data_IF_875118665803
#
_entry.id   IF_875118665803
#
_cell.length_a   1.000
_cell.length_b   1.000
_cell.length_c   1.000
_cell.angle_alpha   90.00
_cell.angle_beta   90.00
_cell.angle_gamma   90.00
#
_symmetry.space_group_name_H-M   'P 1'
#
loop_
_entity.id
_entity.type
_entity.pdbx_description
1 polymer ?
#
# COMPACT_ATOMS: atom_id res chain seq x y z
N UNK A 1 -3.17 14.24 -23.79
CA UNK A 1 -3.07 12.83 -23.30
C UNK A 1 -1.70 13.08 -22.25
N UNK A 2 -2.86 12.10 -21.41
CA UNK A 2 -1.38 12.26 -20.13
C UNK A 2 -0.78 11.16 -20.17
N UNK A 3 0.50 11.56 -19.87
CA UNK A 3 1.89 10.26 -20.35
C UNK A 3 1.28 9.52 -19.06
N UNK A 4 0.90 8.19 -19.28
CA UNK A 4 0.69 7.17 -18.12
C UNK A 4 2.07 6.95 -17.50
N UNK A 5 2.77 7.02 -16.88
CA UNK A 5 4.20 6.98 -16.07
C UNK A 5 4.21 5.34 -15.76
N UNK A 6 4.86 4.48 -16.34
CA UNK A 6 4.99 2.91 -15.95
C UNK A 6 4.94 3.38 -14.29
N UNK A 7 4.28 2.29 -13.67
CA UNK A 7 4.54 2.11 -12.21
C UNK A 7 5.93 1.76 -12.10
N UNK A 8 6.21 1.78 -10.67
CA UNK A 8 7.24 1.28 -10.36
C UNK A 8 7.28 0.57 -9.03
N UNK A 9 5.93 0.83 -8.10
CA UNK A 9 6.32 0.48 -6.98
C UNK A 9 4.34 -0.06 -6.50
N UNK A 10 4.07 -1.10 -6.06
CA UNK A 10 2.66 -1.60 -5.84
C UNK A 10 2.73 -1.77 -4.46
N UNK A 11 2.09 -0.50 -3.71
CA UNK A 11 1.55 -0.93 -2.10
C UNK A 11 0.56 -1.97 -1.87
N UNK A 12 0.66 -2.49 -0.74
CA UNK A 12 -0.43 -3.45 -0.60
C UNK A 12 -0.93 -2.48 0.52
N UNK A 13 -2.56 -1.98 0.72
CA UNK A 13 -3.09 -1.19 1.91
C UNK A 13 -4.39 -1.60 1.82
N UNK A 14 -4.07 -1.49 3.47
CA UNK A 14 -6.22 -1.86 4.00
C UNK A 14 -6.28 -0.91 3.76
N UNK A 15 -7.78 -0.86 2.78
CA UNK A 15 -9.02 0.46 2.05
C UNK A 15 -9.46 0.89 3.51
N UNK A 16 -8.23 1.11 4.80
CA UNK A 16 -9.49 1.58 5.36
C UNK A 16 -8.84 3.59 5.35
N UNK A 17 -10.05 4.40 6.43
CA UNK A 17 -9.30 5.83 6.70
C UNK A 17 -7.81 6.23 6.85
N UNK A 18 -7.30 5.94 6.97
CA UNK A 18 -6.04 6.17 6.83
C UNK A 18 -4.99 6.24 6.38
N UNK A 19 -5.37 5.01 5.38
CA UNK A 19 -4.41 4.65 3.90
C UNK A 19 -5.08 5.94 2.90
N UNK A 20 -6.10 5.57 3.04
CA UNK A 20 -7.17 6.40 1.74
C UNK A 20 -6.52 7.98 1.90
N UNK A 21 -6.61 8.52 3.12
CA UNK A 21 -6.13 10.15 3.71
C UNK A 21 -4.37 10.16 3.26
N UNK A 22 -3.89 8.74 3.50
CA UNK A 22 -2.27 8.73 2.90
C UNK A 22 -2.27 9.12 1.07
N UNK A 23 -2.94 8.06 1.08
CA UNK A 23 -2.73 8.08 -0.31
C UNK A 23 -3.59 9.12 -1.34
N UNK A 24 -4.28 10.10 -0.54
CA UNK A 24 -5.05 10.77 -1.24
C UNK A 24 -3.89 12.28 -1.31
N UNK A 25 -3.42 12.06 -0.36
CA UNK A 25 -1.98 13.46 0.03
C UNK A 25 -0.77 13.23 -0.48
N UNK A 26 -0.93 12.38 -1.42
CA UNK A 26 0.46 11.99 -2.43
C UNK A 26 0.28 13.23 -3.52
N UNK A 27 1.62 13.66 -3.51
CA UNK A 27 2.10 14.63 -4.95
C UNK A 27 2.05 14.39 -6.42
N UNK A 28 1.43 14.20 -6.93
CA UNK A 28 1.38 13.74 -8.59
C UNK A 28 1.99 12.92 -9.14
N UNK A 29 2.98 13.39 -9.20
CA UNK A 29 4.42 12.75 -9.70
C UNK A 29 4.55 11.41 -9.11
N UNK A 30 4.66 11.28 -7.69
CA UNK A 30 4.01 10.18 -7.04
C UNK A 30 3.10 9.01 -7.06
N UNK A 31 1.89 9.67 -7.22
CA UNK A 31 1.02 9.25 -7.62
C UNK A 31 1.15 8.35 -8.66
N UNK A 32 1.52 8.58 -10.11
CA UNK A 32 1.42 8.40 -11.23
C UNK A 32 2.42 7.33 -11.09
N UNK A 33 3.50 7.23 -10.31
CA UNK A 33 4.57 5.82 -10.23
C UNK A 33 4.05 4.73 -8.99
N UNK A 34 2.92 4.21 -8.87
CA UNK A 34 2.35 3.25 -8.08
C UNK A 34 1.24 2.92 -8.59
N UNK A 35 1.48 1.56 -8.64
CA UNK A 35 -0.55 0.69 -8.79
C UNK A 35 -0.58 0.39 -7.12
N UNK A 36 -1.21 0.69 -6.12
CA UNK A 36 -2.03 0.12 -5.07
C UNK A 36 -2.81 -0.85 -5.14
N UNK A 37 -2.44 -2.14 -4.47
CA UNK A 37 -3.20 -2.79 -4.16
C UNK A 37 -4.34 -2.69 -2.94
N UNK A 38 -5.29 -2.10 -3.07
CA UNK A 38 -6.21 -1.90 -1.67
C UNK A 38 -7.16 -2.99 -1.76
N UNK A 39 -6.64 -3.49 -0.08
CA UNK A 39 -7.61 -4.73 0.45
C UNK A 39 -8.80 -4.36 0.97
N UNK A 40 -9.84 -4.60 0.45
CA UNK A 40 -11.51 -4.29 1.03
C UNK A 40 -11.52 -4.78 2.48
N UNK A 41 -11.44 -4.38 3.63
CA UNK A 41 -11.18 -4.88 5.37
C UNK A 41 -12.59 -5.33 5.37
N UNK A 42 -13.04 -6.43 6.08
CA UNK A 42 -13.78 -6.95 6.41
C UNK A 42 -14.72 -6.08 7.22
N UNK A 43 -16.16 -6.47 7.64
CA UNK A 43 -17.22 -5.62 8.07
C UNK A 43 -17.06 -5.06 9.31
N UNK A 44 -16.34 -5.72 10.13
CA UNK A 44 -15.84 -5.45 11.94
C UNK A 44 -14.94 -4.20 11.79
N UNK A 45 -13.72 -4.03 11.09
CA UNK A 45 -12.69 -3.18 10.51
C UNK A 45 -13.49 -1.99 9.85
N UNK A 46 -14.56 -2.05 9.30
CA UNK A 46 -14.57 -0.86 8.72
C UNK A 46 -15.42 0.52 9.68
N UNK A 47 -14.64 1.41 10.23
CA UNK A 47 -15.43 2.60 10.86
C UNK A 47 -16.53 3.20 10.11
N UNK A 48 -17.63 3.67 10.74
CA UNK A 48 -18.67 4.34 10.32
C UNK A 48 -18.71 5.02 9.69
N UNK A 49 -17.72 6.17 9.30
CA UNK A 49 -17.40 6.65 7.58
C UNK A 49 -17.62 5.47 6.46
N UNK A 50 -16.60 4.46 6.75
CA UNK A 50 -15.98 3.31 5.89
C UNK A 50 -17.54 2.69 5.20
N UNK A 51 -18.03 2.50 6.72
CA UNK A 51 -19.32 1.74 6.57
C UNK A 51 -20.87 2.16 5.42
N UNK A 52 -21.03 3.07 5.92
CA UNK A 52 -21.87 4.56 5.43
C UNK A 52 -21.56 4.66 3.88
N UNK A 53 -19.69 4.69 3.40
CA UNK A 53 -19.11 4.54 1.79
C UNK A 53 -19.33 3.37 1.01
N UNK A 54 -18.93 2.37 2.05
CA UNK A 54 -19.52 0.75 1.15
C UNK A 54 -20.76 0.45 1.71
N UNK A 55 -22.21 0.78 1.12
CA UNK A 55 -23.28 1.06 2.15
C UNK A 55 -23.57 -0.69 1.72
N UNK A 56 -23.90 -1.28 3.11
CA UNK A 56 -24.35 -2.56 2.94
C UNK A 56 -25.44 -3.05 2.55
N UNK A 57 -26.73 -2.24 2.57
CA UNK A 57 -28.06 -1.97 2.29
C UNK A 57 -28.37 -2.64 0.36
N UNK A 58 -27.54 -2.06 -0.27
CA UNK A 58 -27.79 -2.57 -1.25
C UNK A 58 -27.14 -3.69 -2.07
N UNK A 59 -27.88 -4.66 -2.40
CA UNK A 59 -27.47 -5.89 -2.98
C UNK A 59 -25.75 -6.09 -3.78
N UNK A 60 -25.47 -5.03 -3.83
CA UNK A 60 -23.94 -4.90 -4.39
C UNK A 60 -23.15 -3.75 -3.53
N UNK A 61 -21.47 -4.11 -3.43
CA UNK A 61 -20.87 -3.22 -2.74
C UNK A 61 -20.49 -2.19 -3.48
N UNK A 62 -20.19 -0.80 -2.39
CA UNK A 62 -19.74 0.18 -3.10
C UNK A 62 -18.37 1.00 -2.89
N UNK A 63 -17.42 0.46 -3.49
CA UNK A 63 -16.03 0.67 -3.62
C UNK A 63 -15.43 1.89 -3.96
N UNK A 64 -16.71 2.48 -4.07
CA UNK A 64 -16.39 4.00 -5.74
C UNK A 64 -16.39 5.08 -4.60
N UNK A 65 -17.36 5.26 -3.46
CA UNK A 65 -16.93 6.32 -2.97
C UNK A 65 -16.39 5.98 -1.92
N UNK A 66 -15.15 4.97 -1.06
CA UNK A 66 -14.45 5.40 -0.39
C UNK A 66 -13.02 5.82 -1.25
N UNK A 67 -13.15 5.65 -3.18
CA UNK A 67 -11.71 5.71 -3.31
C UNK A 67 -11.79 6.88 -4.72
N UNK A 68 -13.20 7.11 -5.01
CA UNK A 68 -12.83 8.51 -6.37
C UNK A 68 -12.52 9.52 -5.71
N UNK A 69 -12.86 9.84 -4.29
CA UNK A 69 -12.44 11.05 -3.64
C UNK A 69 -10.87 11.68 -3.58
N UNK A 70 -10.09 10.38 -3.64
CA UNK A 70 -8.55 9.91 -3.25
C UNK A 70 -7.68 9.54 -4.56
N UNK A 71 -8.30 8.68 -5.29
CA UNK A 71 -7.56 7.88 -6.12
C UNK A 71 -8.53 7.46 -7.53
N UNK A 72 -8.96 8.63 -7.79
CA UNK A 72 -9.47 8.94 -9.30
C UNK A 72 -8.47 8.93 -10.33
N UNK A 73 -8.84 8.29 -11.91
CA UNK A 73 -8.64 8.40 -12.86
C UNK A 73 -7.14 7.94 -13.19
N UNK A 74 -6.95 7.03 -12.28
CA UNK A 74 -5.69 6.09 -11.88
C UNK A 74 -5.88 4.66 -11.75
N UNK A 75 -5.35 3.40 -12.37
CA UNK A 75 -5.14 2.18 -11.65
C UNK A 75 -5.14 1.90 -10.67
N UNK A 76 -6.11 0.65 -10.10
CA UNK A 76 -5.90 0.46 -8.39
C UNK A 76 -6.20 -0.60 -8.14
N UNK A 77 -5.35 -2.08 -7.78
CA UNK A 77 -5.93 -3.60 -7.84
C UNK A 77 -6.74 -3.24 -7.16
N UNK A 78 -8.11 -4.33 -6.62
CA UNK A 78 -8.75 -4.03 -5.48
C UNK A 78 -9.08 -5.69 -5.54
N UNK A 79 -8.31 -6.14 -4.01
CA UNK A 79 -7.98 -7.01 -3.48
C UNK A 79 -10.10 -7.43 -2.25
N UNK A 80 -10.59 -8.19 -3.13
CA UNK A 80 -11.79 -8.31 -2.90
C UNK A 80 -12.10 -9.84 -1.81
N UNK A 81 -11.19 -9.86 -1.75
CA UNK A 81 -11.05 -11.66 -0.72
C UNK A 81 -12.03 -11.08 0.74
N UNK A 82 -11.97 -10.86 1.28
CA UNK A 82 -13.11 -10.26 2.31
C UNK A 82 -14.74 -9.93 1.79
N UNK A 83 -14.78 -9.77 1.18
CA UNK A 83 -16.05 -9.47 0.76
C UNK A 83 -16.42 -10.76 -0.37
N UNK A 84 -15.64 -11.49 -0.73
CA UNK A 84 -16.30 -12.96 -1.19
C UNK A 84 -17.02 -13.72 -0.16
N UNK A 85 -16.34 -13.76 1.10
CA UNK A 85 -17.31 -14.34 2.42
C UNK A 85 -18.23 -13.41 2.60
N UNK A 86 -18.22 -12.40 2.85
CA UNK A 86 -19.33 -11.71 3.53
C UNK A 86 -20.81 -10.99 2.49
N UNK A 87 -20.24 -10.93 0.51
CA UNK A 87 -21.84 -11.17 0.19
C UNK A 87 -21.76 -12.37 -0.11
N UNK A 88 -21.22 -13.95 0.17
CA UNK A 88 -21.54 -15.37 -0.21
C UNK A 88 -20.91 -15.48 -1.81
N UNK A 89 -20.06 -16.30 -1.95
CA UNK A 89 -19.36 -17.14 -2.60
C UNK A 89 -20.39 -17.13 -3.34
N UNK A 90 -21.76 -17.75 -3.08
CA UNK A 90 -22.67 -18.85 -4.33
C UNK A 90 -23.00 -17.58 -5.11
N UNK A 91 -23.27 -16.12 -4.44
CA UNK A 91 -23.62 -15.10 -5.16
C UNK A 91 -22.90 -13.98 -6.01
N UNK A 92 -21.45 -14.32 -5.97
CA UNK A 92 -20.60 -13.58 -6.95
C UNK A 92 -20.86 -12.79 -8.41
N UNK A 93 -21.56 -13.99 -9.00
CA UNK A 93 -21.81 -13.36 -10.40
C UNK A 93 -23.14 -11.98 -10.41
N UNK A 94 -23.66 -11.98 -9.21
CA UNK A 94 -24.63 -10.75 -9.09
C UNK A 94 -24.01 -9.44 -8.85
N UNK A 95 -23.07 -9.48 -7.59
CA UNK A 95 -22.44 -8.29 -7.12
C UNK A 95 -20.89 -7.98 -7.72
N UNK A 96 -20.16 -8.80 -8.10
CA UNK A 96 -18.80 -8.46 -8.33
C UNK A 96 -18.88 -7.92 -9.67
N UNK A 97 -19.08 -7.97 -10.70
CA UNK A 97 -18.91 -7.38 -11.82
C UNK A 97 -19.66 -6.11 -11.68
N UNK A 98 -20.71 -5.91 -11.19
CA UNK A 98 -21.48 -4.76 -10.59
C UNK A 98 -21.13 -3.68 -9.96
N UNK A 99 -19.85 -4.26 -9.27
CA UNK A 99 -19.14 -3.77 -8.14
C UNK A 99 -17.74 -2.67 -9.18
N UNK A 100 -17.64 -3.46 -9.67
CA UNK A 100 -16.31 -3.11 -10.77
C UNK A 100 -16.85 -1.89 -11.66
N UNK A 101 -17.92 -2.38 -12.52
CA UNK A 101 -18.43 -1.60 -13.33
C UNK A 101 -19.02 -0.39 -12.20
N UNK A 102 -19.48 -0.15 -11.62
CA UNK A 102 -20.28 1.37 -10.27
C UNK A 102 -18.73 1.81 -10.58
N UNK A 103 -17.34 1.56 -9.35
CA UNK A 103 -16.33 1.84 -9.34
C UNK A 103 -16.02 2.74 -11.20
N UNK A 104 -16.19 1.78 -11.57
CA UNK A 104 -15.61 2.26 -13.50
C UNK A 104 -16.42 3.73 -13.80
N UNK A 105 -17.42 4.00 -13.52
CA UNK A 105 -18.35 4.63 -13.53
C UNK A 105 -18.13 5.96 -12.89
N UNK A 106 -17.87 6.18 -11.56
CA UNK A 106 -17.39 6.70 -10.74
C UNK A 106 -15.89 7.42 -10.82
N UNK A 107 -15.49 7.27 -12.36
CA UNK A 107 -13.62 7.67 -12.54
C UNK A 107 -12.75 6.35 -11.87
N UNK A 108 -13.34 5.55 -11.28
CA UNK A 108 -12.17 4.63 -10.39
C UNK A 108 -11.63 3.64 -11.13
N UNK A 109 -10.71 3.61 -11.82
CA UNK A 109 -10.19 2.41 -12.88
C UNK A 109 -9.72 1.04 -12.31
N UNK A 110 -10.28 0.55 -11.57
CA UNK A 110 -10.37 -0.60 -10.43
C UNK A 110 -10.40 -1.92 -11.41
N UNK A 111 -9.55 -2.69 -10.81
CA UNK A 111 -8.87 -3.76 -11.64
C UNK A 111 -9.26 -4.56 -10.95
N UNK A 112 -9.73 -5.95 -11.11
CA UNK A 112 -10.30 -6.82 -10.24
C UNK A 112 -8.85 -7.58 -9.54
N UNK A 113 -8.80 -8.51 -8.83
CA UNK A 113 -7.60 -8.78 -8.47
C UNK A 113 -7.95 -9.64 -6.65
N UNK A 114 -7.05 -11.33 -6.60
CA UNK A 114 -7.15 -12.25 -6.11
C UNK A 114 -5.99 -13.00 -5.64
N UNK A 115 -6.01 -13.62 -4.22
CA UNK A 115 -5.17 -14.38 -4.10
C UNK A 115 -4.97 -15.83 -5.04
N UNK A 116 -4.21 -16.69 -5.32
CA UNK A 116 -4.41 -17.66 -6.51
C UNK A 116 -4.94 -18.72 -5.51
N UNK A 117 -4.86 -18.61 -3.68
CA UNK A 117 -5.68 -19.50 -2.89
C UNK A 117 -7.43 -19.07 -3.05
N UNK A 118 -7.34 -18.40 -3.19
CA UNK A 118 -9.56 -17.72 -3.31
C UNK A 118 -9.83 -18.57 -4.89
N UNK A 119 -9.23 -18.50 -5.39
CA UNK A 119 -9.64 -18.63 -6.89
C UNK A 119 -10.17 -20.28 -7.14
N UNK A 120 -11.45 -20.54 -7.18
CA UNK A 120 -12.21 -21.70 -7.45
C UNK A 120 -12.62 -21.61 -8.75
N UNK A 121 -13.21 -22.46 -9.51
CA UNK A 121 -14.03 -21.81 -11.03
C UNK A 121 -15.35 -21.13 -10.46
N UNK A 122 -15.97 -20.99 -9.33
CA UNK A 122 -17.01 -20.40 -9.30
C UNK A 122 -16.62 -18.32 -9.34
N UNK A 123 -15.17 -18.49 -8.53
CA UNK A 123 -14.79 -17.17 -8.40
C UNK A 123 -14.32 -16.81 -9.19
N UNK A 124 -13.24 -17.48 -10.49
CA UNK A 124 -12.80 -17.09 -11.56
C UNK A 124 -14.19 -16.82 -12.44
N UNK A 125 -15.15 -17.35 -12.54
CA UNK A 125 -16.52 -16.94 -13.65
C UNK A 125 -16.58 -16.01 -13.61
N UNK A 126 -16.91 -15.20 -12.12
CA UNK A 126 -17.32 -14.38 -11.62
C UNK A 126 -16.37 -13.13 -12.15
N UNK A 127 -14.95 -13.27 -11.48
CA UNK A 127 -13.72 -12.21 -11.76
C UNK A 127 -13.39 -12.10 -13.13
N UNK A 128 -14.16 -13.25 -14.35
CA UNK A 128 -13.85 -13.02 -15.71
C UNK A 128 -14.90 -11.55 -15.90
N UNK A 129 -16.56 -11.99 -15.53
CA UNK A 129 -17.11 -11.27 -15.85
C UNK A 129 -17.08 -10.05 -15.41
N UNK A 130 -16.25 -9.34 -14.44
CA UNK A 130 -15.67 -8.25 -13.66
C UNK A 130 -14.84 -7.78 -14.70
N UNK A 131 -13.92 -8.21 -16.00
CA UNK A 131 -12.55 -7.51 -16.66
C UNK A 131 -13.08 -6.09 -17.41
N UNK A 132 -12.42 -5.69 -17.52
CA UNK A 132 -12.34 -4.25 -18.34
C UNK A 132 -11.51 -4.99 -19.79
N UNK A 133 -12.38 -4.63 -20.66
CA UNK A 133 -11.25 -5.56 -22.18
C UNK A 133 -10.75 -4.61 -22.85
N UNK A 134 -11.06 -3.12 -22.50
CA UNK A 134 -10.49 -2.08 -22.72
C UNK A 134 -9.12 -1.93 -21.92
N UNK A 135 -8.69 -2.33 -21.31
CA UNK A 135 -8.16 -1.99 -20.29
C UNK A 135 -6.34 -2.75 -20.35
N UNK A 136 -5.13 -1.97 -20.15
CA UNK A 136 -4.09 -2.73 -20.44
C UNK A 136 -3.50 -3.77 -19.53
N UNK A 137 -4.09 -3.91 -17.87
CA UNK A 137 -4.03 -4.52 -17.24
C UNK A 137 -5.70 -4.71 -16.90
N UNK A 138 -5.87 -6.27 -16.89
CA UNK A 138 -7.48 -7.01 -16.89
C UNK A 138 -7.72 -7.39 -15.70
N UNK A 139 -6.25 -7.74 -14.77
CA UNK A 139 -6.21 -8.78 -13.06
C UNK A 139 -5.19 -8.37 -12.73
N UNK A 140 -4.89 -8.73 -11.16
CA UNK A 140 -3.92 -8.60 -10.68
C UNK A 140 -3.80 -9.89 -10.16
N UNK A 141 -3.27 -11.00 -10.11
CA UNK A 141 -2.99 -12.34 -9.48
C UNK A 141 -2.12 -12.12 -8.22
N UNK A 142 -2.29 -12.38 -7.17
CA UNK A 142 -1.25 -12.97 -5.91
C UNK A 142 -1.35 -13.98 -5.59
N UNK A 143 0.18 -14.60 -5.70
CA UNK A 143 0.80 -15.54 -5.55
C UNK A 143 1.64 -15.73 -4.12
N UNK A 144 1.21 -17.29 -2.86
CA UNK A 144 2.11 -17.17 -2.18
C UNK A 144 3.45 -17.40 -2.59
N UNK A 145 4.89 -17.25 -1.38
CA UNK A 145 5.90 -17.76 -1.74
C UNK A 145 6.11 -19.19 -1.77
N UNK A 146 4.97 -19.46 -0.76
CA UNK A 146 5.05 -21.37 -0.62
C UNK A 146 4.73 -21.87 -1.82
N UNK A 147 3.42 -21.34 -2.76
CA UNK A 147 2.57 -21.62 -3.59
C UNK A 147 3.70 -21.73 -4.58
N UNK A 148 4.63 -20.82 -4.95
CA UNK A 148 6.22 -20.97 -6.36
C UNK A 148 7.16 -21.68 -5.65
N UNK A 149 7.17 -22.60 -4.40
CA UNK A 149 7.95 -23.84 -3.90
C UNK A 149 7.59 -24.51 -5.23
N UNK A 150 7.43 -25.21 -6.17
CA UNK A 150 6.56 -26.68 -6.52
C UNK A 150 6.29 -26.11 -7.87
N UNK A 151 5.97 -26.65 -9.00
CA UNK A 151 5.29 -26.58 -10.41
C UNK A 151 3.71 -26.80 -10.36
N UNK A 152 3.22 -27.24 -9.40
CA UNK A 152 1.90 -27.16 -9.40
C UNK A 152 1.04 -26.04 -9.05
N UNK A 153 1.48 -25.46 -7.87
CA UNK A 153 1.34 -23.67 -7.87
C UNK A 153 1.46 -23.24 -8.80
N UNK A 154 2.45 -23.31 -9.68
CA UNK A 154 3.08 -22.26 -10.91
C UNK A 154 2.19 -22.42 -12.22
N UNK A 155 1.92 -24.13 -12.51
CA UNK A 155 0.62 -24.36 -13.65
C UNK A 155 -0.39 -23.73 -13.11
N UNK A 156 -1.02 -23.81 -11.88
CA UNK A 156 -2.36 -23.58 -11.01
C UNK A 156 -2.52 -21.77 -11.73
N UNK A 157 -1.34 -21.24 -11.42
CA UNK A 157 -1.68 -19.47 -12.14
C UNK A 157 -1.59 -19.72 -13.29
N UNK A 158 -1.47 -20.66 -14.19
CA UNK A 158 -1.56 -20.48 -15.52
C UNK A 158 -2.79 -20.57 -16.12
N UNK A 159 -3.37 -21.86 -15.43
CA UNK A 159 -4.76 -22.36 -15.78
C UNK A 159 -5.41 -21.52 -15.11
N UNK A 160 -5.38 -20.65 -14.15
CA UNK A 160 -6.26 -19.48 -13.75
C UNK A 160 -6.28 -18.62 -15.11
N UNK A 161 -5.17 -18.36 -15.42
CA UNK A 161 -5.16 -17.12 -16.64
C UNK A 161 -6.11 -17.48 -18.12
N UNK A 162 -5.89 -18.69 -18.19
CA UNK A 162 -7.05 -19.53 -19.44
C UNK A 162 -8.25 -19.74 -18.80
N UNK A 163 -8.46 -20.00 -17.70
CA UNK A 163 -9.81 -20.22 -17.48
C UNK A 163 -10.52 -18.27 -17.37
N UNK A 164 -9.59 -17.19 -17.21
CA UNK A 164 -9.98 -16.16 -17.17
C UNK A 164 -9.99 -15.52 -18.48
N UNK A 165 -9.82 -15.88 -19.74
CA UNK A 165 -9.43 -15.95 -20.88
C UNK A 165 -8.74 -14.52 -20.94
N UNK A 166 -7.40 -14.54 -20.28
CA UNK A 166 -6.45 -12.92 -20.53
C UNK A 166 -5.12 -13.90 -20.64
N UNK A 167 -4.85 -13.05 -21.30
CA UNK A 167 -3.03 -13.17 -21.19
C UNK A 167 -2.21 -12.70 -20.66
N UNK A 168 -0.92 -13.81 -19.87
CA UNK A 168 -0.06 -12.93 -18.93
C UNK A 168 0.01 -11.42 -19.00
N UNK A 169 0.50 -10.47 -20.50
CA UNK A 169 0.38 -9.88 -20.79
C UNK A 169 -0.54 -8.60 -19.94
N UNK A 170 -1.69 -8.67 -19.85
CA UNK A 170 -2.68 -8.17 -19.25
C UNK A 170 -2.75 -8.33 -17.77
N UNK A 171 -2.14 -9.55 -17.17
CA UNK A 171 -2.15 -9.83 -15.61
C UNK A 171 -0.77 -9.27 -15.08
N UNK A 172 -1.40 -8.57 -13.74
CA UNK A 172 0.05 -8.25 -12.93
C UNK A 172 0.16 -9.30 -11.69
N UNK A 173 1.17 -10.04 -11.63
CA UNK A 173 1.50 -10.87 -10.91
C UNK A 173 2.32 -10.69 -9.80
N UNK A 174 1.73 -10.69 -8.37
CA UNK A 174 2.23 -10.23 -7.19
C UNK A 174 2.74 -11.74 -6.14
N UNK A 175 4.18 -11.82 -6.17
CA UNK A 175 4.76 -12.70 -5.10
C UNK A 175 4.97 -12.35 -3.76
N UNK A 176 4.02 -12.85 -2.88
CA UNK A 176 3.91 -12.48 -1.98
C UNK A 176 4.53 -13.23 -0.61
N UNK A 177 5.65 -12.68 -0.54
CA UNK A 177 6.49 -13.18 0.75
C UNK A 177 6.10 -13.07 2.44
N UNK A 178 4.70 -13.01 2.55
CA UNK A 178 4.19 -12.62 3.99
C UNK A 178 4.31 -13.24 4.80
N UNK A 179 4.76 -15.16 4.23
CA UNK A 179 4.98 -16.29 5.15
C UNK A 179 6.63 -16.37 5.35
N UNK A 180 7.76 -15.83 4.75
CA UNK A 180 8.47 -15.74 5.01
C UNK A 180 9.78 -15.09 5.74
N UNK A 181 10.55 -15.66 6.13
CA UNK A 181 11.42 -14.84 7.06
C UNK A 181 12.47 -13.83 6.27
N UNK A 182 12.29 -12.58 5.99
CA UNK A 182 13.20 -11.18 5.59
C UNK A 182 14.17 -10.89 5.86
N UNK A 183 14.20 -11.30 7.50
CA UNK A 183 15.19 -10.72 8.25
C UNK A 183 16.96 -10.60 7.49
N UNK A 184 17.21 -11.18 6.91
CA UNK A 184 18.96 -11.36 6.63
C UNK A 184 18.91 -11.30 4.49
N UNK A 185 19.18 -9.89 4.68
CA UNK A 185 18.61 -9.53 2.81
C UNK A 185 19.48 -10.37 1.66
N UNK A 186 20.94 -10.70 2.45
CA UNK A 186 21.80 -11.31 1.94
C UNK A 186 21.32 -12.52 1.35
N UNK A 187 20.70 -13.21 1.75
CA UNK A 187 19.90 -14.99 1.91
C UNK A 187 18.63 -14.11 1.08
N UNK A 188 18.11 -13.73 0.89
CA UNK A 188 16.78 -13.26 0.10
C UNK A 188 17.28 -12.92 -1.18
N UNK A 189 17.75 -11.94 -1.48
CA UNK A 189 17.63 -11.35 -2.34
C UNK A 189 18.03 -12.61 -3.80
N UNK A 190 18.85 -13.95 -3.51
CA UNK A 190 19.00 -14.63 -4.35
C UNK A 190 16.91 -15.76 -4.63
N UNK A 191 17.14 -15.17 -3.63
CA UNK A 191 15.34 -16.16 -4.14
C UNK A 191 14.54 -15.22 -4.16
N UNK A 192 14.28 -13.69 -4.76
CA UNK A 192 13.87 -12.80 -4.63
C UNK A 192 14.31 -13.26 -6.69
N UNK A 193 15.04 -12.96 -6.96
CA UNK A 193 16.21 -13.54 -8.61
C UNK A 193 15.26 -14.94 -8.87
N UNK A 194 15.33 -15.43 -8.47
CA UNK A 194 14.83 -17.13 -8.72
C UNK A 194 13.12 -17.37 -8.89
N UNK A 195 12.62 -16.77 -8.21
CA UNK A 195 11.04 -16.43 -8.13
C UNK A 195 10.96 -15.59 -9.51
N UNK A 196 11.80 -14.35 -9.60
CA UNK A 196 11.70 -13.87 -10.90
C UNK A 196 12.08 -14.85 -12.48
N UNK A 197 12.87 -15.03 -12.27
CA UNK A 197 13.34 -16.01 -13.40
C UNK A 197 12.04 -17.04 -13.20
N UNK A 198 11.55 -18.18 -12.60
CA UNK A 198 10.86 -19.06 -12.92
C UNK A 198 9.57 -18.21 -13.36
N UNK A 199 8.53 -17.42 -12.78
CA UNK A 199 7.59 -16.43 -13.37
C UNK A 199 8.37 -15.82 -14.97
N UNK A 200 8.94 -15.30 -15.02
CA UNK A 200 9.43 -15.10 -16.62
C UNK A 200 9.92 -16.25 -17.21
N UNK A 201 10.24 -17.04 -16.80
CA UNK A 201 10.15 -18.70 -17.81
C UNK A 201 8.99 -19.16 -18.23
N UNK A 202 7.79 -19.07 -17.60
CA UNK A 202 6.34 -19.32 -17.31
C UNK A 202 5.56 -18.70 -18.26
N UNK A 203 5.66 -17.10 -17.95
CA UNK A 203 4.63 -16.72 -19.15
C UNK A 203 5.55 -14.77 -18.81
N UNK A 204 4.95 -14.23 -20.18
CA UNK A 204 5.43 -12.74 -20.35
C UNK A 204 4.29 -11.69 -19.56
N UNK A 205 4.60 -11.42 -18.59
CA UNK A 205 3.95 -11.04 -17.47
C UNK A 205 3.55 -9.53 -17.74
N UNK A 206 2.40 -8.99 -17.22
CA UNK A 206 2.38 -7.31 -17.45
C UNK A 206 3.20 -6.80 -16.52
N UNK A 207 3.51 -7.23 -15.53
CA UNK A 207 4.59 -6.76 -13.79
C UNK A 207 4.60 -7.85 -13.37
N UNK A 208 5.78 -7.96 -12.87
CA UNK A 208 6.20 -9.17 -11.59
C UNK A 208 6.40 -8.20 -10.52
N UNK A 209 5.63 -7.98 -9.13
CA UNK A 209 5.92 -7.66 -8.05
C UNK A 209 6.28 -8.31 -7.25
N UNK A 210 7.76 -7.93 -6.34
CA UNK A 210 7.88 -8.86 -5.08
C UNK A 210 7.09 -7.87 -4.09
N UNK A 211 6.31 -8.87 -2.74
CA UNK A 211 5.91 -8.21 -1.78
C UNK A 211 6.41 -8.81 -0.71
N UNK A 212 6.72 -8.27 0.32
CA UNK A 212 6.84 -8.29 1.74
C UNK A 212 7.39 -7.22 2.55
N UNK A 213 7.11 -7.84 3.97
CA UNK A 213 7.62 -6.85 5.29
C UNK A 213 8.64 -7.17 5.71
N UNK A 214 9.48 -6.90 6.51
CA UNK A 214 9.85 -7.00 8.02
C UNK A 214 9.38 -6.23 9.43
N UNK A 215 8.23 -5.41 8.56
CA UNK A 215 7.86 -4.71 10.19
C UNK A 215 6.94 -5.37 10.98
N UNK A 216 7.80 -5.39 12.16
CA UNK A 216 7.16 -5.90 13.44
C UNK A 216 5.59 -5.81 13.31
N UNK A 217 5.29 -7.05 14.04
CA UNK A 217 3.26 -7.14 14.42
C UNK A 217 3.09 -6.08 15.49
N UNK A 218 4.10 -5.89 16.15
CA UNK A 218 3.76 -4.82 17.61
C UNK A 218 4.48 -3.86 17.31
N UNK A 219 4.32 -2.57 18.02
CA UNK A 219 5.11 -1.25 17.86
C UNK A 219 6.29 -1.88 18.84
N UNK A 220 7.61 -1.69 18.36
CA UNK A 220 8.86 -2.52 18.77
C UNK A 220 9.28 -0.77 20.16
N UNK A 221 8.64 0.31 19.89
CA UNK A 221 9.24 1.40 20.28
C UNK A 221 8.95 1.59 22.28
N UNK A 222 9.60 1.92 22.44
CA UNK A 222 9.03 2.06 24.42
C UNK A 222 8.06 3.22 24.48
N UNK A 223 7.44 3.78 25.39
CA UNK A 223 6.58 4.67 25.39
C UNK A 223 7.78 5.94 25.45
N UNK A 224 7.28 7.18 25.06
CA UNK A 224 8.91 8.78 25.20
C UNK A 224 9.62 7.67 24.45
N UNK A 225 10.09 6.65 23.91
CA UNK A 225 10.97 6.17 23.22
C UNK A 225 10.99 6.30 21.54
N UNK A 226 11.67 5.84 20.62
CA UNK A 226 11.96 5.28 19.65
C UNK A 226 13.05 3.94 19.55
N UNK A 227 12.57 3.21 17.95
CA UNK A 227 13.24 1.98 17.94
C UNK A 227 12.88 2.15 16.18
N UNK A 228 14.40 1.72 15.68
CA UNK A 228 14.92 1.73 14.03
C UNK A 228 14.23 0.56 13.82
N UNK A 229 13.98 -0.18 13.01
CA UNK A 229 13.33 -0.98 12.77
C UNK A 229 13.76 -1.42 11.06
N UNK A 230 14.78 -2.03 10.49
CA UNK A 230 15.41 -2.45 8.98
C UNK A 230 14.32 -2.85 8.19
N UNK A 231 14.40 -1.75 7.21
CA UNK A 231 13.66 -2.49 6.15
C UNK A 231 14.05 -3.42 5.09
N UNK A 232 14.75 -4.74 5.79
CA UNK A 232 15.55 -5.89 5.39
C UNK A 232 14.52 -6.46 4.18
N UNK A 233 13.39 -6.38 3.86
CA UNK A 233 12.43 -6.62 2.73
C UNK A 233 12.88 -6.06 1.44
N UNK A 234 13.21 -4.66 1.97
CA UNK A 234 14.18 -3.37 0.94
C UNK A 234 15.08 -3.24 0.36
N UNK A 235 15.84 -3.93 1.78
CA UNK A 235 17.46 -3.84 1.20
C UNK A 235 17.48 -5.49 0.44
N UNK A 236 16.67 -6.60 0.48
CA UNK A 236 16.64 -7.75 -0.53
C UNK A 236 16.59 -7.22 -1.45
N UNK A 237 15.72 -6.48 -1.56
CA UNK A 237 15.14 -6.05 -3.23
C UNK A 237 15.63 -5.00 -3.82
N UNK A 238 16.27 -4.07 -3.44
CA UNK A 238 17.70 -3.40 -3.42
C UNK A 238 18.61 -4.28 -4.15
N UNK A 239 19.35 -5.09 -3.43
CA UNK A 239 20.09 -5.89 -3.86
C UNK A 239 20.07 -6.71 -4.96
N UNK A 240 18.90 -8.08 -5.42
CA UNK A 240 18.33 -8.17 -5.97
C UNK A 240 18.23 -7.33 -7.44
N UNK A 241 17.90 -6.43 -7.53
CA UNK A 241 17.62 -6.09 -8.61
C UNK A 241 19.58 -4.79 -8.83
N UNK A 242 20.37 -4.78 -8.32
CA UNK A 242 21.11 -4.07 -8.49
C UNK A 242 22.48 -5.34 -9.20
N UNK A 243 22.09 -6.43 -8.61
CA UNK A 243 22.51 -7.58 -9.99
C UNK A 243 22.64 -7.75 -11.19
N UNK A 244 21.32 -7.62 -11.64
CA UNK A 244 21.18 -7.54 -13.08
C UNK A 244 20.07 -6.15 -13.50
N UNK A 245 20.72 -5.49 -14.18
CA UNK A 245 19.45 -4.90 -15.16
C UNK A 245 18.64 -5.00 -15.45
N UNK A 246 18.17 -6.57 -15.99
CA UNK A 246 16.77 -7.00 -16.83
C UNK A 246 15.56 -7.15 -15.38
N UNK A 247 16.39 -7.75 -14.50
CA UNK A 247 15.82 -7.88 -13.43
C UNK A 247 14.72 -6.70 -12.78
N UNK A 248 15.82 -5.95 -12.66
CA UNK A 248 15.62 -3.87 -12.47
C UNK A 248 14.09 -3.42 -13.34
N UNK A 249 14.10 -4.20 -14.28
CA UNK A 249 12.83 -2.95 -15.50
C UNK A 249 11.72 -4.43 -15.76
N UNK A 250 12.10 -5.51 -15.39
CA UNK A 250 10.37 -6.36 -15.00
C UNK A 250 10.22 -6.51 -13.69
N UNK A 251 10.59 -6.10 -12.67
CA UNK A 251 10.17 -6.06 -11.19
C UNK A 251 9.79 -5.18 -10.64
N UNK A 252 8.67 -5.10 -10.43
CA UNK A 252 8.15 -3.99 -9.08
C UNK A 252 8.60 -3.50 -7.48
N UNK A 253 8.65 -3.21 -7.08
CA UNK A 253 9.05 -3.49 -5.06
C UNK A 253 7.35 -3.47 -5.12
N UNK A 254 6.92 -4.15 -3.94
CA UNK A 254 5.74 -3.73 -3.30
C UNK A 254 5.95 -4.39 -2.15
N UNK A 255 5.28 -3.97 -0.97
CA UNK A 255 5.23 -4.48 0.65
C UNK A 255 4.31 -3.45 1.20
N UNK A 256 3.88 -3.50 2.38
CA UNK A 256 2.74 -3.05 3.23
C UNK A 256 2.66 -1.61 3.97
N UNK A 257 3.43 -0.89 2.43
CA UNK A 257 3.89 0.31 3.42
C UNK A 257 4.40 0.59 4.92
N UNK A 258 4.14 1.20 5.90
CA UNK A 258 4.65 1.17 6.91
C UNK A 258 4.00 0.58 8.42
N UNK A 259 3.95 -0.68 7.01
CA UNK A 259 2.98 -2.40 8.36
C UNK A 259 3.30 -3.40 7.63
N UNK A 260 3.28 -4.49 8.72
CA UNK A 260 3.57 -5.78 8.73
C UNK A 260 2.01 -6.37 7.36
N UNK A 261 2.64 -7.58 7.34
CA UNK A 261 1.71 -8.01 6.41
C UNK A 261 0.25 -8.37 6.89
N UNK A 262 0.73 -9.02 8.53
CA UNK A 262 -0.52 -9.57 9.38
C UNK A 262 -1.75 -8.23 9.52
N UNK A 263 -2.71 -8.71 8.64
CA UNK A 263 -3.75 -7.67 8.70
C UNK A 263 -4.43 -8.54 10.11
N UNK A 264 -3.94 -8.09 11.22
CA UNK A 264 -4.61 -8.36 12.49
C UNK A 264 -6.35 -7.40 12.72
N UNK A 265 -6.98 -7.55 12.64
CA UNK A 265 -8.27 -7.17 12.68
C UNK A 265 -8.75 -7.26 13.54
N UNK A 266 -8.33 -7.32 15.10
CA UNK A 266 -8.76 -7.40 16.42
C UNK A 266 -9.36 -6.63 16.94
N UNK A 267 -10.09 -6.97 17.94
CA UNK A 267 -11.45 -5.95 18.54
C UNK A 267 -10.81 -4.54 19.21
N UNK A 268 -11.43 -3.35 19.14
CA UNK A 268 -11.20 -1.94 19.27
C UNK A 268 -12.11 -2.16 20.59
N UNK A 269 -10.93 -0.98 21.76
CA UNK A 269 -11.06 -0.95 22.83
C UNK A 269 -9.69 -0.48 23.81
N UNK A 270 -8.42 -0.59 22.93
CA UNK A 270 -6.97 0.10 23.59
C UNK A 270 -6.95 1.54 22.99
N UNK A 271 -6.55 2.36 23.21
CA UNK A 271 -6.12 3.72 23.32
C UNK A 271 -5.15 3.50 21.91
N UNK A 272 -5.55 4.20 20.58
CA UNK A 272 -4.25 4.35 19.79
C UNK A 272 -3.02 4.43 20.31
N UNK A 273 -2.06 4.34 19.61
CA UNK A 273 -0.45 4.40 20.11
C UNK A 273 -0.53 5.60 19.14
N UNK A 274 0.05 6.57 20.48
CA UNK A 274 0.75 7.50 19.27
C UNK A 274 1.93 7.71 18.78
N UNK A 275 2.30 7.54 17.79
CA UNK A 275 3.46 6.97 17.14
C UNK A 275 3.15 7.54 15.66
N UNK A 276 4.54 8.01 15.47
CA UNK A 276 5.25 8.02 13.66
C UNK A 276 5.77 6.62 13.52
N UNK A 277 5.32 5.98 11.89
CA UNK A 277 6.41 5.00 11.33
C UNK A 277 7.27 5.73 10.35
N UNK A 278 8.26 6.39 10.44
CA UNK A 278 9.29 7.24 9.96
C UNK A 278 10.09 6.92 9.11
N UNK A 279 9.69 6.21 7.55
CA UNK A 279 10.42 5.94 6.74
C UNK A 279 11.62 6.28 6.20
N UNK A 280 12.78 5.66 6.71
CA UNK A 280 14.05 6.26 6.04
C UNK A 280 14.66 5.44 5.03
N UNK A 281 15.87 5.38 4.91
CA UNK A 281 16.98 5.00 3.53
C UNK A 281 16.76 3.58 3.56
N UNK A 282 17.10 3.01 4.90
CA UNK A 282 16.75 1.44 5.30
C UNK A 282 16.59 1.05 6.18
N UNK A 283 15.85 2.04 6.60
CA UNK A 283 14.77 1.28 7.96
C UNK A 283 13.56 2.60 8.35
N UNK A 284 12.87 2.08 9.39
CA UNK A 284 11.90 2.90 9.77
C UNK A 284 12.02 3.22 10.95
N UNK A 285 12.14 5.06 11.35
CA UNK A 285 12.17 5.40 12.48
C UNK A 285 10.80 5.64 13.18
N UNK A 286 10.71 4.09 14.23
CA UNK A 286 9.17 4.44 15.07
C UNK A 286 9.31 5.18 16.21
N UNK A 287 8.75 6.35 15.78
CA UNK A 287 8.89 7.32 17.05
C UNK A 287 7.79 7.23 18.34
N UNK A 288 7.47 7.01 19.49
CA UNK A 288 6.10 7.14 20.08
C UNK A 288 6.36 8.10 21.50
N UNK A 289 5.39 8.55 21.38
CA UNK A 289 4.81 9.21 22.30
C UNK A 289 4.32 8.80 23.74
N UNK A 290 4.47 10.05 24.91
CA UNK A 290 3.85 9.37 25.88
C UNK A 290 2.70 8.49 26.05
N UNK A 291 2.66 7.74 27.22
CA UNK A 291 1.25 7.02 27.14
C UNK A 291 0.17 7.85 27.74
N UNK A 292 0.83 9.11 28.90
CA UNK A 292 0.15 10.05 29.61
C UNK A 292 -0.22 11.25 28.63
N UNK A 293 -1.10 12.19 29.20
CA UNK A 293 -1.33 13.53 28.56
C UNK A 293 -2.36 13.33 26.48
N UNK A 294 -2.82 14.37 26.23
CA UNK A 294 -3.41 15.22 25.15
C UNK A 294 -2.72 13.97 23.85
N UNK A 295 -3.75 14.00 22.86
CA UNK A 295 -3.19 13.25 21.32
C UNK A 295 -2.13 14.66 21.25
N UNK A 296 -2.57 15.53 21.26
CA UNK A 296 -1.99 17.09 20.53
C UNK A 296 -0.51 17.12 21.27
N UNK A 297 -0.64 17.23 22.62
CA UNK A 297 0.91 17.18 22.99
C UNK A 297 2.27 16.51 22.67
N UNK A 298 1.55 15.10 23.17
CA UNK A 298 2.12 14.20 22.70
C UNK A 298 2.67 13.64 21.53
N UNK A 299 1.97 13.53 20.58
CA UNK A 299 2.03 14.28 18.63
C UNK A 299 3.39 15.18 18.41
N UNK A 300 2.74 16.18 19.02
CA UNK A 300 4.03 17.24 19.33
C UNK A 300 5.45 16.91 19.53
N UNK A 301 5.35 16.56 20.47
CA UNK A 301 6.90 15.47 21.00
C UNK A 301 7.19 14.32 19.94
N UNK A 302 6.22 13.36 19.38
CA UNK A 302 6.75 13.15 18.37
C UNK A 302 7.55 13.63 17.12
N UNK A 303 6.78 14.58 16.76
CA UNK A 303 7.18 15.05 15.85
C UNK A 303 8.57 15.87 16.18
N UNK A 304 9.11 16.61 17.04
CA UNK A 304 9.61 17.36 17.77
C UNK A 304 11.11 16.32 17.58
N UNK A 305 10.45 15.39 18.26
CA UNK A 305 11.65 13.89 18.18
C UNK A 305 12.14 13.65 16.82
N UNK A 306 11.09 13.48 15.29
CA UNK A 306 11.13 13.02 14.19
C UNK A 306 12.32 14.63 13.87
N UNK A 307 11.82 15.78 13.55
CA UNK A 307 12.26 16.72 13.37
C UNK A 307 13.88 16.80 13.79
N UNK A 308 14.21 16.66 14.99
CA UNK A 308 15.56 16.35 15.35
C UNK A 308 16.20 15.78 15.26
N UNK A 309 15.77 13.92 14.83
CA UNK A 309 16.66 13.70 14.75
C UNK A 309 17.72 12.97 13.80
N UNK A 310 18.01 13.55 13.02
CA UNK A 310 18.71 14.11 12.05
C UNK A 310 18.22 12.50 10.43
N UNK A 311 17.42 12.56 10.91
CA UNK A 311 16.73 11.33 9.74
C UNK A 311 15.35 11.82 8.85
N UNK A 312 14.85 13.01 9.35
CA UNK A 312 13.99 13.74 8.94
C UNK A 312 13.97 14.38 7.47
N UNK A 313 13.15 14.12 5.98
CA UNK A 313 13.88 13.95 4.59
C UNK A 313 13.38 15.82 4.97
N UNK A 314 13.00 16.56 5.28
CA UNK A 314 12.92 17.79 4.98
C UNK A 314 11.12 18.09 4.43
N UNK A 315 10.46 19.28 5.11
CA UNK A 315 9.48 19.48 5.19
C UNK A 315 9.20 19.95 3.67
N UNK A 316 9.46 19.71 2.69
CA UNK A 316 9.36 19.85 1.38
C UNK A 316 9.27 18.06 0.57
N UNK A 317 9.34 17.09 1.82
CA UNK A 317 9.58 15.40 0.91
C UNK A 317 8.30 15.46 0.64
N UNK A 318 7.33 15.87 1.40
CA UNK A 318 5.83 15.17 1.57
C UNK A 318 4.98 16.02 1.86
N UNK A 319 3.58 16.16 1.60
CA UNK A 319 3.11 16.18 2.50
C UNK A 319 2.30 15.65 3.44
N UNK A 320 2.40 14.39 3.91
CA UNK A 320 3.19 13.88 5.47
C UNK A 320 4.22 14.97 6.49
N UNK A 321 5.41 14.92 5.25
CA UNK A 321 6.67 15.86 6.41
C UNK A 321 6.49 16.94 6.49
N UNK A 322 5.56 17.82 5.60
CA UNK A 322 4.91 19.19 6.28
C UNK A 322 4.11 19.30 7.59
N UNK A 323 3.42 18.23 7.37
CA UNK A 323 2.29 18.12 8.34
C UNK A 323 3.02 18.02 9.80
N UNK A 324 4.16 17.12 9.94
CA UNK A 324 5.10 16.62 11.04
C UNK A 324 5.87 18.02 11.24
N UNK A 325 6.24 18.67 10.51
CA UNK A 325 7.25 19.97 10.43
C UNK A 325 6.37 21.06 11.10
N UNK A 326 5.16 21.20 10.67
CA UNK A 326 4.56 22.00 11.30
C UNK A 326 3.57 21.82 12.83
N UNK A 327 3.52 20.42 12.85
CA UNK A 327 3.01 19.63 14.41
C UNK A 327 4.22 20.47 15.25
N UNK A 328 5.15 19.88 15.05
CA UNK A 328 6.84 19.80 15.51
C UNK A 328 7.01 21.45 15.75
N UNK A 329 6.15 22.63 15.35
CA UNK A 329 7.03 23.56 15.30
C UNK A 329 5.00 24.60 16.51
N UNK A 330 4.53 23.68 16.44
CA UNK A 330 3.16 23.96 17.27
C UNK A 330 1.84 25.15 16.56
N UNK A 331 2.29 24.84 15.36
CA UNK A 331 1.42 25.38 13.93
C UNK A 331 0.48 24.41 13.81
N UNK A 332 0.69 23.23 13.72
CA UNK A 332 -0.76 22.31 13.78
C UNK A 332 -0.76 21.04 14.83
N UNK A 333 -2.30 20.61 14.76
CA UNK A 333 -2.25 19.74 15.49
C UNK A 333 -2.17 18.11 14.40
N UNK A 334 -2.06 17.09 14.62
CA UNK A 334 -1.77 16.25 13.85
C UNK A 334 -3.39 14.76 14.45
N UNK A 335 -4.20 15.61 15.09
CA UNK A 335 -5.47 15.50 15.12
C UNK A 335 -5.26 13.67 15.61
N UNK A 336 -6.39 12.81 15.24
CA UNK A 336 -6.86 11.56 15.24
C UNK A 336 -5.75 10.47 14.81
N UNK A 337 -6.11 9.15 15.21
CA UNK A 337 -4.80 8.14 14.48
C UNK A 337 -5.33 7.79 12.88
N UNK A 338 -6.33 8.57 12.86
CA UNK A 338 -6.66 7.93 11.34
C UNK A 338 -5.73 8.91 10.55
N UNK A 339 -5.53 10.51 11.24
CA UNK A 339 -4.51 10.94 10.26
C UNK A 339 -2.90 10.46 10.54
N UNK A 340 -2.52 10.50 11.45
CA UNK A 340 -1.14 9.51 12.17
C UNK A 340 -0.92 8.29 10.95
N UNK A 341 -2.08 7.65 10.91
CA UNK A 341 -1.77 6.70 9.74
C UNK A 341 -1.65 6.88 8.37
N UNK A 342 -2.38 7.77 7.63
CA UNK A 342 -2.26 8.99 6.52
C UNK A 342 -1.10 8.95 6.46
N UNK A 343 -0.35 10.07 7.44
CA UNK A 343 0.94 10.70 7.51
C UNK A 343 2.38 9.46 7.47
N UNK A 344 1.74 8.25 8.36
CA UNK A 344 2.55 7.42 7.52
C UNK A 344 2.61 6.34 6.56
N UNK A 345 1.65 6.48 5.66
CA UNK A 345 1.54 5.82 4.45
C UNK A 345 1.89 6.79 3.21
N UNK A 346 1.40 8.26 3.19
CA UNK A 346 2.13 8.97 2.74
C UNK A 346 3.42 9.25 2.30
N UNK A 347 3.60 9.52 3.83
CA UNK A 347 5.62 9.68 3.71
C UNK A 347 6.10 8.32 3.39
N UNK A 348 6.03 7.03 3.82
CA UNK A 348 6.47 5.91 3.27
C UNK A 348 6.36 5.61 1.75
N UNK A 349 5.02 5.37 1.19
CA UNK A 349 5.17 5.75 -0.44
C UNK A 349 6.09 6.44 -1.14
N UNK A 350 6.11 8.04 -0.21
CA UNK A 350 7.20 9.04 -1.37
C UNK A 350 8.40 8.79 -0.69
N UNK A 351 8.56 8.04 0.14
CA UNK A 351 10.01 7.77 0.27
C UNK A 351 10.73 6.17 -0.72
N UNK A 352 9.78 5.29 -0.50
CA UNK A 352 9.86 4.09 -2.00
C UNK A 352 9.91 4.51 -3.11
N UNK A 353 9.31 5.61 -3.58
CA UNK A 353 9.12 5.97 -4.63
C UNK A 353 10.32 6.74 -4.91
N UNK A 354 10.36 7.56 -4.76
CA UNK A 354 12.07 8.40 -4.29
C UNK A 354 13.30 7.64 -4.19
N UNK A 355 13.26 6.72 -3.68
CA UNK A 355 14.65 5.89 -3.58
C UNK A 355 14.82 4.82 -4.75
N UNK A 356 13.36 4.57 -5.09
CA UNK A 356 13.75 3.35 -6.43
C UNK A 356 13.62 4.67 -7.24
N UNK A 357 12.85 5.63 -7.76
CA UNK A 357 14.04 6.93 -8.91
C UNK A 357 15.18 6.98 -8.92
N UNK A 358 15.72 7.15 -7.17
CA UNK A 358 17.32 7.02 -7.06
C UNK A 358 17.85 6.38 -8.07
N UNK A 359 17.51 5.21 -7.92
CA UNK A 359 17.96 3.49 -8.53
C UNK A 359 17.82 3.88 -9.96
N UNK A 360 16.77 4.08 -10.48
CA UNK A 360 16.62 4.03 -11.57
C UNK A 360 16.58 5.54 -12.66
N UNK A 361 17.38 6.45 -12.03
CA UNK A 361 17.66 7.92 -12.74
C UNK A 361 16.36 8.46 -12.88
N UNK A 362 15.35 8.70 -12.38
CA UNK A 362 13.95 9.57 -11.66
C UNK A 362 14.53 10.87 -11.59
N UNK A 363 14.07 12.04 -11.82
CA UNK A 363 13.44 13.10 -11.16
C UNK A 363 11.69 12.94 -10.77
N UNK A 364 11.78 13.65 -9.53
CA UNK A 364 10.84 14.43 -8.87
C UNK A 364 10.51 15.50 -8.54
N UNK A 365 9.35 16.07 -8.87
CA UNK A 365 9.14 17.64 -8.64
C UNK A 365 9.68 18.14 -7.08
N UNK A 366 10.33 18.73 -6.86
CA UNK A 366 10.46 19.38 -5.75
C UNK A 366 9.23 20.32 -5.28
N UNK A 367 8.33 19.70 -4.12
CA UNK A 367 7.12 20.76 -3.49
C UNK A 367 8.21 22.32 -2.66
N UNK A 368 7.22 23.26 -3.37
CA UNK A 368 7.30 24.48 -2.56
C UNK A 368 6.85 24.32 -1.15
N UNK A 369 7.22 24.54 0.05
CA UNK A 369 7.20 24.35 1.83
C UNK A 369 5.91 25.84 0.87
N UNK A 370 5.08 25.18 2.09
CA UNK A 370 4.09 26.44 2.63
C UNK A 370 4.44 27.36 3.11
N UNK A 371 4.52 28.66 3.38
CA UNK A 371 4.35 29.45 4.35
C UNK A 371 4.18 29.21 5.92
N UNK A 372 5.44 29.22 6.63
CA UNK A 372 5.01 29.24 7.81
C UNK A 372 4.63 30.29 8.98
N UNK A 373 3.24 30.72 9.06
CA UNK A 373 2.69 31.47 9.89
C UNK A 373 2.84 31.31 10.86
N UNK A 374 3.82 31.88 12.02
CA UNK A 374 4.00 31.64 13.01
C UNK A 374 2.24 32.73 13.72
N UNK A 375 1.49 32.13 14.41
CA UNK A 375 0.78 33.48 14.98
C UNK A 375 1.63 33.79 16.34
N UNK A 376 2.01 34.70 16.00
CA UNK A 376 2.73 36.05 16.88
C UNK A 376 1.68 36.01 18.30
N UNK A 377 2.12 36.25 19.35
CA UNK A 377 0.91 35.46 20.62
C UNK A 377 0.58 37.26 20.68
N UNK A 378 -0.89 37.28 20.15
CA UNK A 378 -1.60 38.54 20.13
C UNK A 378 -2.07 38.30 21.56
N UNK A 379 -1.66 37.87 22.76
CA UNK A 379 -2.07 38.27 24.15
C UNK A 379 -0.91 38.69 24.91
N UNK A 380 -0.23 39.67 25.07
CA UNK A 380 0.59 40.62 25.93
C UNK A 380 0.25 42.20 26.06
N UNK A 381 -1.29 42.48 26.12
CA UNK A 381 -1.23 43.85 26.77
C UNK A 381 -2.53 43.89 27.73
#
# INVERSE_FOLDING_TARGET
MMNHQKPIYAPALRMKAGELIGVGDLAADIAGRILPRMIVPPPNERDDALQTKIPMAEPVPDISHALAPVWSKKPVLIDSGYLLDEFGRDRMSSWLPHMFERARKADVWAIPSASLSDLGALEIAAFKDALNDDAAIKFGLTVSSSDLADRAGLQRAVDVLEQLDIDAAQCVVTVDFHDADLSQPDFVAPIIGAALDDLQALALWQSIVFQGTNYPEKNPADPNGHYIVPRTEWLAWKRAVNFDPTTAEHMMFGDYAADCSKLSFGGGGGMAIRHIRYATEDGWLVQRGPNTGSHGSAMRKVCEAIVSSGKFAGQDFSKADEQIYRCSKGVASLGTAKVWRGINTCHHITRVVRDIGNIKGFEFEKRAPAPVELQDELFNR
#
